data_IF_081958809453
#
_entry.id   IF_081958809453
#
_cell.length_a   1.000
_cell.length_b   1.000
_cell.length_c   1.000
_cell.angle_alpha   90.00
_cell.angle_beta   90.00
_cell.angle_gamma   90.00
#
_symmetry.space_group_name_H-M   'P 1'
#
loop_
_entity.id
_entity.type
_entity.pdbx_description
1 polymer ?
#
# COMPACT_ATOMS: atom_id res chain seq x y z
N UNK A 1 -6.79 14.10 5.07
CA UNK A 1 -5.56 13.34 5.28
C UNK A 1 -5.55 12.53 4.12
N UNK A 2 -4.70 12.38 3.19
CA UNK A 2 -4.48 11.38 2.96
C UNK A 2 -4.63 9.79 3.02
N UNK A 3 -5.40 9.45 2.68
CA UNK A 3 -5.87 8.08 2.44
C UNK A 3 -4.42 7.60 1.98
N UNK A 4 -3.62 6.68 2.00
CA UNK A 4 -2.94 6.35 0.78
C UNK A 4 -3.96 5.20 0.48
N UNK A 5 -3.36 4.64 -1.20
CA UNK A 5 -3.96 4.03 -2.31
C UNK A 5 -3.20 2.39 -1.97
N UNK A 6 -3.95 1.45 -2.46
CA UNK A 6 -3.29 0.32 -2.66
C UNK A 6 -3.10 -0.45 -4.05
N UNK A 7 -2.25 -0.82 -3.82
CA UNK A 7 -1.10 -0.96 -4.05
C UNK A 7 -0.24 0.30 -3.97
N UNK A 8 0.50 -0.06 -2.36
CA UNK A 8 1.44 1.12 -2.22
C UNK A 8 3.15 0.12 -1.75
N UNK A 9 3.89 1.25 -2.26
CA UNK A 9 5.37 1.26 -2.29
C UNK A 9 5.85 2.00 -0.83
N UNK A 10 6.25 1.67 -0.09
CA UNK A 10 7.04 2.36 1.21
C UNK A 10 8.80 2.29 0.86
N UNK A 11 9.08 3.13 0.69
CA UNK A 11 10.86 3.29 0.71
C UNK A 11 11.42 3.49 1.43
N UNK A 12 11.67 3.26 2.72
CA UNK A 12 12.72 3.32 3.68
C UNK A 12 13.91 3.35 3.40
N UNK A 13 14.33 4.78 3.85
CA UNK A 13 15.74 5.37 4.08
C UNK A 13 16.88 5.38 4.63
N UNK A 14 16.43 4.32 5.24
CA UNK A 14 17.06 4.15 7.02
C UNK A 14 18.38 4.91 7.13
N UNK A 15 19.32 4.72 7.48
CA UNK A 15 20.55 5.86 7.72
C UNK A 15 21.61 5.51 6.23
N UNK A 16 20.99 5.39 5.30
CA UNK A 16 21.86 5.66 3.81
C UNK A 16 22.25 6.96 3.55
N UNK A 17 23.53 7.18 3.62
CA UNK A 17 23.98 8.81 3.25
C UNK A 17 23.15 8.80 1.57
N UNK A 18 23.21 8.02 1.11
CA UNK A 18 21.91 7.89 -0.45
C UNK A 18 20.88 8.93 0.06
N UNK A 19 20.43 8.51 0.86
CA UNK A 19 18.65 9.16 1.28
C UNK A 19 19.16 10.30 2.67
N UNK A 20 20.07 10.56 2.85
CA UNK A 20 19.93 11.68 3.89
C UNK A 20 20.40 12.94 3.40
N UNK A 21 19.85 13.88 4.16
CA UNK A 21 20.44 15.52 3.54
C UNK A 21 19.78 15.93 2.22
N UNK A 22 20.45 17.01 1.08
CA UNK A 22 19.90 17.13 0.15
C UNK A 22 19.68 15.78 -0.70
N UNK A 23 20.06 14.68 -0.86
CA UNK A 23 20.17 13.10 -1.25
C UNK A 23 18.30 12.76 -1.01
N UNK A 24 17.83 12.99 -0.01
CA UNK A 24 16.57 12.46 0.55
C UNK A 24 15.92 13.25 -0.34
N UNK A 25 15.57 14.79 -0.53
CA UNK A 25 15.04 15.37 -1.57
C UNK A 25 15.23 15.16 -3.03
N UNK A 26 16.02 14.85 -2.91
CA UNK A 26 16.80 14.22 -4.65
C UNK A 26 15.78 13.18 -5.02
N UNK A 27 15.45 12.18 -3.92
CA UNK A 27 14.81 10.85 -3.72
C UNK A 27 13.24 11.47 -4.05
N UNK A 28 13.02 12.15 -2.92
CA UNK A 28 11.58 12.53 -2.65
C UNK A 28 11.20 13.50 -3.96
N UNK A 29 12.06 14.27 -4.87
CA UNK A 29 11.63 15.08 -6.16
C UNK A 29 11.13 13.15 -7.47
N UNK A 30 11.90 12.15 -7.09
CA UNK A 30 11.37 11.48 -7.96
C UNK A 30 9.90 10.99 -7.74
N UNK A 31 10.27 10.62 -6.60
CA UNK A 31 8.86 9.99 -5.85
C UNK A 31 7.62 11.19 -6.09
N UNK A 32 7.73 11.84 -6.26
CA UNK A 32 6.71 13.11 -6.16
C UNK A 32 6.44 12.87 -7.79
N UNK A 33 7.18 13.50 -8.78
CA UNK A 33 6.68 13.00 -10.33
C UNK A 33 6.40 11.46 -10.77
N UNK A 34 7.11 10.68 -9.96
CA UNK A 34 6.05 9.51 -10.53
C UNK A 34 4.55 9.25 -9.74
N UNK A 35 4.50 10.14 -8.81
CA UNK A 35 3.21 9.60 -8.07
C UNK A 35 2.35 10.70 -8.75
N UNK A 36 2.85 11.29 -9.68
CA UNK A 36 1.62 12.40 -10.51
C UNK A 36 1.60 11.53 -11.76
N UNK A 37 2.43 10.84 -12.35
CA UNK A 37 2.17 9.85 -13.56
C UNK A 37 1.74 8.55 -13.26
N UNK A 38 1.98 7.91 -12.26
CA UNK A 38 1.59 6.36 -11.82
C UNK A 38 0.25 6.68 -10.65
N UNK A 39 -0.82 5.59 -10.99
CA UNK A 39 -1.82 4.97 -9.89
C UNK A 39 -1.48 4.37 -8.59
N UNK A 40 -0.28 4.08 -8.76
CA UNK A 40 0.48 3.46 -7.43
C UNK A 40 1.27 4.32 -6.74
N UNK A 41 0.72 4.53 -5.53
CA UNK A 41 1.24 5.66 -5.03
C UNK A 41 2.86 5.36 -3.88
N UNK A 42 3.91 5.66 -4.24
CA UNK A 42 4.65 5.58 -3.37
C UNK A 42 5.32 6.47 -2.47
N UNK A 43 5.17 6.20 -1.19
CA UNK A 43 5.68 6.99 0.40
C UNK A 43 7.12 6.53 0.70
N UNK A 44 7.19 7.80 1.50
CA UNK A 44 8.73 7.76 1.80
C UNK A 44 9.14 7.56 3.78
N UNK A 45 10.09 7.05 3.71
CA UNK A 45 10.65 6.76 5.22
C UNK A 45 11.82 7.66 5.69
N UNK A 46 12.15 8.96 5.91
CA UNK A 46 13.36 9.73 5.73
C UNK A 46 13.37 9.45 7.54
N UNK A 47 14.93 10.00 7.65
CA UNK A 47 15.47 9.89 9.22
C UNK A 47 14.79 11.08 9.63
N UNK A 48 14.68 11.19 11.32
CA UNK A 48 13.77 12.20 11.58
C UNK A 48 14.56 13.50 11.72
N UNK A 49 15.49 13.89 11.65
CA UNK A 49 16.05 15.34 11.07
C UNK A 49 15.30 15.76 9.98
N UNK A 50 14.90 14.96 9.18
CA UNK A 50 15.16 15.01 7.73
C UNK A 50 13.39 15.24 7.18
N UNK A 51 12.36 14.88 8.16
CA UNK A 51 11.38 14.46 7.85
C UNK A 51 10.57 15.91 7.65
N UNK A 52 10.25 16.97 8.39
CA UNK A 52 9.82 18.04 8.55
C UNK A 52 10.16 18.73 6.90
N UNK A 53 11.55 19.08 6.47
CA UNK A 53 11.77 19.48 5.22
C UNK A 53 11.33 18.14 4.23
N UNK A 54 11.34 17.40 4.01
CA UNK A 54 10.13 16.40 2.98
C UNK A 54 8.99 16.78 2.80
N UNK A 55 8.78 17.06 3.96
CA UNK A 55 6.81 17.02 4.36
C UNK A 55 6.64 18.84 3.36
N UNK A 56 7.67 19.51 4.48
CA UNK A 56 7.36 20.99 3.62
C UNK A 56 7.57 21.41 2.30
N UNK A 57 8.72 20.34 1.26
CA UNK A 57 8.63 20.50 0.35
C UNK A 57 7.47 19.86 -0.83
N UNK A 58 7.24 18.08 -0.43
CA UNK A 58 6.85 17.38 -1.14
C UNK A 58 5.30 17.63 -0.32
N UNK A 59 4.30 18.36 -0.01
CA UNK A 59 3.53 17.52 0.79
C UNK A 59 2.09 16.92 0.67
N UNK A 60 2.64 16.52 -0.69
CA UNK A 60 1.52 14.89 -1.48
C UNK A 60 2.29 13.62 -1.52
N UNK A 61 3.29 13.58 -1.14
CA UNK A 61 3.78 12.50 -0.70
C UNK A 61 4.16 11.86 0.64
N UNK A 62 3.22 10.76 1.08
CA UNK A 62 3.14 9.90 2.20
C UNK A 62 4.33 9.99 2.92
N UNK A 63 4.71 10.64 3.83
CA UNK A 63 5.84 10.87 4.70
C UNK A 63 6.01 9.90 5.89
N UNK A 64 6.66 8.63 6.05
CA UNK A 64 6.45 7.93 7.62
C UNK A 64 7.46 8.22 8.24
N UNK A 65 7.20 8.17 9.42
CA UNK A 65 8.72 8.22 10.53
C UNK A 65 9.01 6.76 10.30
N UNK A 66 10.37 7.02 10.88
CA UNK A 66 10.96 5.46 10.80
C UNK A 66 10.90 4.12 12.58
N UNK A 67 10.32 5.43 13.22
CA UNK A 67 10.41 5.04 15.05
C UNK A 67 9.18 6.15 15.93
N UNK A 68 8.51 5.81 16.53
CA UNK A 68 8.30 6.73 18.04
C UNK A 68 8.02 5.92 19.06
N UNK A 69 8.52 6.81 19.98
CA UNK A 69 8.29 6.29 21.20
C UNK A 69 6.64 6.48 21.60
N UNK A 70 6.40 5.64 22.74
CA UNK A 70 4.82 5.54 23.34
C UNK A 70 4.88 6.82 24.57
N UNK A 71 5.24 8.24 24.35
CA UNK A 71 5.30 9.16 25.11
C UNK A 71 4.49 9.96 25.16
N UNK A 72 4.11 10.99 25.89
CA UNK A 72 2.99 11.99 25.87
C UNK A 72 4.06 13.15 26.28
N UNK A 73 3.54 14.22 25.69
CA UNK A 73 4.24 16.06 25.72
C UNK A 73 5.41 15.38 27.44
N UNK A 74 6.00 16.22 27.55
CA UNK A 74 6.62 16.04 28.77
C UNK A 74 8.42 15.48 28.93
N UNK A 75 8.98 15.74 29.83
CA UNK A 75 10.30 15.20 29.93
C UNK A 75 10.97 13.88 29.54
N UNK A 76 11.35 14.07 28.11
CA UNK A 76 11.87 12.70 27.42
C UNK A 76 12.72 13.29 26.69
N UNK A 77 14.05 13.62 27.08
CA UNK A 77 14.75 14.42 26.19
C UNK A 77 15.67 12.82 25.56
N UNK A 78 15.85 13.22 24.26
CA UNK A 78 16.38 12.31 23.40
C UNK A 78 15.02 11.44 22.50
N UNK A 79 14.33 11.46 22.59
CA UNK A 79 12.56 10.49 22.47
C UNK A 79 11.82 11.39 21.67
N UNK A 80 11.32 10.61 20.45
CA UNK A 80 10.50 10.94 19.40
C UNK A 80 9.54 10.59 19.61
N UNK A 81 8.60 11.83 19.75
CA UNK A 81 7.13 12.37 20.47
C UNK A 81 6.37 12.06 19.45
N UNK A 82 5.04 10.93 19.16
CA UNK A 82 4.48 11.18 18.53
C UNK A 82 3.55 12.64 17.64
N UNK A 83 2.90 13.42 18.61
CA UNK A 83 2.84 14.52 18.43
C UNK A 83 3.97 15.40 17.09
N UNK A 84 4.91 15.23 17.64
CA UNK A 84 5.81 16.08 16.78
C UNK A 84 5.97 15.30 15.43
N UNK A 85 5.78 14.18 15.04
CA UNK A 85 5.59 13.72 13.75
C UNK A 85 4.41 14.34 13.52
N UNK A 86 3.54 13.81 13.94
CA UNK A 86 2.29 14.49 13.23
C UNK A 86 1.99 15.84 12.63
N UNK A 87 2.49 16.88 13.65
CA UNK A 87 2.83 18.31 12.95
C UNK A 87 3.86 18.88 12.14
N UNK A 88 4.99 17.90 11.94
CA UNK A 88 6.18 17.72 11.24
C UNK A 88 5.11 17.08 9.62
N UNK A 89 3.89 16.93 9.59
CA UNK A 89 3.50 16.97 8.05
C UNK A 89 3.64 14.72 8.20
N UNK A 90 3.56 14.15 9.55
CA UNK A 90 4.33 12.90 9.11
C UNK A 90 2.15 11.98 8.40
N UNK A 91 2.49 10.82 7.50
CA UNK A 91 1.14 10.11 7.17
C UNK A 91 1.22 9.05 8.09
N UNK A 92 2.28 8.14 8.82
CA UNK A 92 2.41 7.38 8.93
C UNK A 92 3.31 6.98 10.38
N UNK A 93 3.94 5.74 10.28
CA UNK A 93 5.32 5.72 11.57
C UNK A 93 5.49 3.95 11.08
N UNK A 94 6.38 3.81 11.05
CA UNK A 94 7.21 2.25 11.12
C UNK A 94 7.50 1.79 12.45
N UNK A 95 6.67 0.72 12.75
CA UNK A 95 6.81 0.21 14.25
C UNK A 95 7.74 -0.64 14.42
N UNK A 96 8.68 -1.42 14.94
CA UNK A 96 9.39 -2.95 15.99
C UNK A 96 10.04 -3.07 14.42
N UNK A 97 10.55 -2.06 13.72
CA UNK A 97 11.57 -2.36 12.24
C UNK A 97 12.66 -3.78 12.89
N UNK A 98 13.44 -4.42 12.20
CA UNK A 98 14.23 -5.52 12.52
C UNK A 98 15.20 -4.80 12.97
N UNK A 99 15.80 -3.36 12.85
CA UNK A 99 17.19 -2.98 13.53
C UNK A 99 16.30 -1.77 14.86
N UNK A 100 15.39 -1.74 14.57
CA UNK A 100 14.67 -1.15 16.24
C UNK A 100 13.27 -1.72 16.83
N UNK A 101 13.85 -2.80 17.23
CA UNK A 101 12.86 -3.75 17.73
C UNK A 101 12.10 -3.32 19.58
N UNK A 102 10.75 -3.42 19.59
CA UNK A 102 10.29 -3.02 20.77
C UNK A 102 9.76 -3.45 21.71
N UNK A 103 9.36 -3.63 22.77
CA UNK A 103 8.19 -4.78 22.90
C UNK A 103 6.79 -4.69 22.83
N UNK A 104 6.31 -5.96 23.03
CA UNK A 104 4.95 -6.11 22.48
C UNK A 104 3.89 -5.11 23.37
N UNK A 105 4.15 -4.74 24.55
CA UNK A 105 3.55 -3.93 25.09
C UNK A 105 3.94 -2.35 24.81
N UNK A 106 4.36 -2.19 24.01
CA UNK A 106 5.12 -0.72 23.78
C UNK A 106 4.73 -0.71 22.25
N UNK A 107 4.76 -1.69 21.16
CA UNK A 107 3.59 -2.36 19.97
C UNK A 107 2.34 -1.67 20.26
N UNK A 108 1.51 -2.50 21.07
CA UNK A 108 0.06 -2.13 21.61
C UNK A 108 -0.06 -0.51 21.32
N UNK A 109 0.45 0.40 22.44
CA UNK A 109 0.61 1.53 23.17
C UNK A 109 0.71 2.57 21.67
N UNK A 110 1.93 2.53 20.77
CA UNK A 110 2.36 3.12 19.67
C UNK A 110 0.95 2.85 18.54
N UNK A 111 0.44 1.72 18.60
CA UNK A 111 -0.55 1.37 17.38
C UNK A 111 -1.84 2.29 18.36
N UNK A 112 -2.09 2.40 19.03
CA UNK A 112 -3.21 2.78 20.06
C UNK A 112 -3.07 4.35 19.93
N UNK A 113 -1.41 5.02 19.95
CA UNK A 113 -1.37 6.58 19.73
C UNK A 113 -1.36 6.61 18.16
N UNK A 114 -0.94 6.24 17.62
CA UNK A 114 -1.30 6.23 16.43
C UNK A 114 -2.93 6.23 15.55
N UNK A 115 -4.19 5.61 16.45
CA UNK A 115 -5.26 6.11 15.98
C UNK A 115 -5.82 7.03 16.33
N UNK A 116 -5.30 7.60 17.85
CA UNK A 116 -5.70 8.63 18.40
C UNK A 116 -5.14 10.03 17.33
N UNK A 117 -3.99 9.98 16.53
CA UNK A 117 -3.30 11.02 16.17
C UNK A 117 -3.61 10.48 14.61
N UNK A 118 -4.67 9.90 14.05
CA UNK A 118 -4.89 9.51 13.00
C UNK A 118 -3.67 9.46 12.06
N UNK A 119 -2.59 8.40 12.26
CA UNK A 119 -1.20 8.22 11.77
C UNK A 119 -1.43 6.55 11.12
N UNK A 120 -0.75 6.33 10.23
CA UNK A 120 -0.59 5.24 9.57
C UNK A 120 0.16 4.26 10.09
N UNK A 121 -0.22 3.34 11.24
CA UNK A 121 0.58 2.13 11.60
C UNK A 121 1.01 1.29 10.73
N UNK A 122 2.47 0.82 10.70
CA UNK A 122 3.60 0.07 9.95
C UNK A 122 4.23 -0.68 10.77
N UNK A 123 3.48 -2.11 11.19
CA UNK A 123 4.52 -2.69 12.40
C UNK A 123 4.96 -4.02 11.37
N UNK A 124 6.32 -3.97 11.56
CA UNK A 124 7.21 -4.99 10.93
C UNK A 124 7.08 -6.45 12.03
N UNK A 125 7.31 -7.59 11.41
CA UNK A 125 7.11 -9.01 11.59
C UNK A 125 8.17 -9.48 10.87
N UNK A 126 9.03 -10.39 12.04
CA UNK A 126 9.98 -11.58 11.63
C UNK A 126 9.68 -12.38 10.91
N UNK A 127 8.34 -12.92 11.72
CA UNK A 127 7.62 -14.52 11.22
C UNK A 127 5.99 -14.41 11.26
N UNK A 128 5.49 -15.37 10.61
CA UNK A 128 3.89 -15.20 11.03
C UNK A 128 3.32 -15.49 12.18
N UNK A 129 4.04 -16.47 13.44
CA UNK A 129 3.87 -16.00 14.21
C UNK A 129 3.80 -15.31 15.09
N UNK A 130 4.69 -14.27 14.55
CA UNK A 130 4.69 -12.57 15.41
C UNK A 130 3.58 -11.67 14.80
N UNK A 131 3.29 -12.08 13.52
CA UNK A 131 2.26 -11.34 12.40
C UNK A 131 1.18 -11.64 13.00
N UNK A 132 0.94 -12.45 13.27
CA UNK A 132 -0.17 -12.89 14.14
C UNK A 132 -0.75 -12.70 15.71
N UNK A 133 0.03 -12.24 16.29
CA UNK A 133 0.03 -11.86 17.47
C UNK A 133 -0.02 -10.15 17.52
N UNK A 134 0.94 -9.71 16.25
CA UNK A 134 0.64 -8.17 16.31
C UNK A 134 -0.56 -8.46 15.71
N UNK A 135 -1.18 -8.54 14.80
CA UNK A 135 -2.63 -8.61 14.13
C UNK A 135 -3.82 -8.48 14.94
N UNK A 136 -3.51 -9.10 16.48
CA UNK A 136 -4.56 -8.83 17.72
C UNK A 136 -4.68 -7.16 18.29
N UNK A 137 -3.76 -6.39 17.58
CA UNK A 137 -4.18 -5.24 18.05
C UNK A 137 -4.50 -4.45 17.04
N UNK A 138 -4.97 -5.23 16.04
CA UNK A 138 -5.30 -4.55 14.69
C UNK A 138 -4.70 -3.22 13.96
N UNK A 139 -3.15 -3.31 13.85
CA UNK A 139 -2.49 -2.07 13.32
C UNK A 139 -3.44 -1.62 11.83
N UNK A 140 -3.02 -0.88 11.00
CA UNK A 140 -2.97 -0.49 9.69
C UNK A 140 -2.62 -1.30 8.88
N UNK A 141 -1.66 -1.78 9.08
CA UNK A 141 -0.38 -2.26 8.12
C UNK A 141 0.31 -3.30 8.98
N UNK A 142 0.64 -4.52 8.83
CA UNK A 142 1.90 -5.59 8.92
C UNK A 142 2.68 -5.98 8.00
N UNK A 143 3.80 -5.24 8.71
CA UNK A 143 4.81 -6.08 7.32
C UNK A 143 6.21 -6.94 7.37
N UNK A 144 5.60 -8.46 6.54
CA UNK A 144 6.55 -9.52 7.01
C UNK A 144 8.13 -8.77 6.29
N UNK A 145 9.02 -9.54 7.32
CA UNK A 145 10.07 -9.11 6.70
C UNK A 145 11.24 -9.88 7.48
N UNK A 146 11.33 -11.09 7.09
CA UNK A 146 12.54 -12.37 8.10
C UNK A 146 13.80 -11.71 7.29
N UNK A 147 14.22 -11.72 8.91
CA UNK A 147 16.07 -10.57 9.00
C UNK A 147 17.10 -11.34 8.44
N UNK A 148 16.89 -12.72 7.82
CA UNK A 148 18.27 -13.28 7.40
C UNK A 148 17.81 -12.56 5.81
N UNK A 149 17.00 -12.30 4.69
CA UNK A 149 16.76 -11.52 3.88
C UNK A 149 17.07 -10.37 3.71
N UNK A 150 17.08 -9.70 4.82
CA UNK A 150 17.39 -7.86 5.06
C UNK A 150 18.75 -7.75 4.10
N UNK A 151 18.30 -6.96 3.17
CA UNK A 151 20.02 -6.29 2.34
C UNK A 151 20.80 -7.16 1.73
N UNK A 152 20.46 -8.59 1.71
CA UNK A 152 21.13 -9.75 0.76
C UNK A 152 20.38 -9.67 -0.62
N UNK A 153 19.56 -8.85 -0.96
CA UNK A 153 18.53 -8.69 -2.54
C UNK A 153 18.13 -10.12 -2.94
N UNK A 154 18.11 -10.99 -1.59
CA UNK A 154 17.25 -12.30 -2.10
C UNK A 154 15.70 -11.89 -1.62
N UNK A 155 14.53 -11.98 -2.66
CA UNK A 155 13.34 -11.44 -2.18
C UNK A 155 12.76 -12.45 -1.43
N UNK A 156 12.16 -12.04 -0.49
CA UNK A 156 11.54 -12.87 0.24
C UNK A 156 9.58 -13.84 -0.62
N UNK A 157 9.23 -12.67 -1.30
CA UNK A 157 8.65 -13.15 -2.02
C UNK A 157 8.61 -14.53 -3.37
N UNK A 158 10.02 -15.01 -3.24
CA UNK A 158 10.63 -15.57 -4.58
C UNK A 158 11.54 -17.09 -3.40
N UNK A 159 11.97 -16.84 -2.39
CA UNK A 159 12.83 -17.68 -1.45
C UNK A 159 11.74 -17.95 -0.88
N UNK A 160 10.70 -17.31 -0.65
CA UNK A 160 10.00 -18.02 1.12
C UNK A 160 8.81 -17.67 0.95
N UNK A 161 7.86 -17.57 -0.48
CA UNK A 161 6.35 -17.74 -0.72
C UNK A 161 5.76 -18.36 0.46
N UNK A 162 6.15 -19.42 0.99
CA UNK A 162 5.18 -19.99 1.97
C UNK A 162 4.92 -19.22 3.28
N UNK A 163 5.94 -18.63 3.77
CA UNK A 163 6.28 -17.93 5.07
C UNK A 163 5.07 -16.23 4.67
N UNK A 164 5.36 -15.65 3.43
CA UNK A 164 4.32 -14.77 2.92
C UNK A 164 2.88 -15.30 2.99
N UNK A 165 2.67 -16.70 2.31
CA UNK A 165 1.34 -16.56 2.41
C UNK A 165 0.71 -16.56 3.83
N UNK A 166 1.44 -17.92 4.65
CA UNK A 166 1.11 -18.24 5.84
C UNK A 166 0.85 -16.72 6.51
N UNK A 167 1.34 -15.84 6.60
CA UNK A 167 1.34 -14.28 7.08
C UNK A 167 0.14 -14.14 6.51
N UNK A 168 0.08 -13.90 5.50
CA UNK A 168 -0.89 -13.44 4.82
C UNK A 168 -2.21 -14.10 5.33
N UNK A 169 -2.50 -15.02 5.17
CA UNK A 169 -3.54 -15.82 5.68
C UNK A 169 -4.40 -15.48 7.16
N UNK A 170 -3.09 -15.51 7.95
CA UNK A 170 -3.17 -15.38 9.24
C UNK A 170 -3.25 -14.26 9.94
N UNK A 171 -3.23 -13.13 9.12
CA UNK A 171 -3.11 -11.99 9.87
C UNK A 171 -5.13 -11.62 9.19
N UNK A 172 -5.66 -11.97 8.16
CA UNK A 172 -6.55 -12.03 7.34
C UNK A 172 -7.36 -12.25 8.49
N UNK A 173 -6.69 -13.54 8.87
CA UNK A 173 -8.13 -14.17 9.57
C UNK A 173 -8.70 -13.65 11.04
N UNK A 174 -7.43 -12.89 11.53
CA UNK A 174 -7.47 -11.87 13.20
C UNK A 174 -7.96 -10.71 12.83
N UNK A 175 -7.65 -10.13 12.02
CA UNK A 175 -8.02 -8.54 11.73
C UNK A 175 -7.72 -8.51 10.42
N UNK A 176 -9.33 -8.68 9.52
CA UNK A 176 -9.43 -8.90 7.87
C UNK A 176 -8.89 -7.50 7.53
N UNK A 177 -9.14 -6.28 8.12
CA UNK A 177 -9.19 -4.78 7.99
C UNK A 177 -7.53 -4.60 7.81
N UNK A 178 -6.52 -5.14 8.39
CA UNK A 178 -5.15 -4.65 8.26
C UNK A 178 -4.77 -5.44 6.99
N UNK A 179 -3.89 -4.51 6.66
CA UNK A 179 -3.12 -4.70 4.91
C UNK A 179 -1.89 -5.08 5.23
N UNK A 180 -1.15 -5.84 4.61
CA UNK A 180 -0.14 -6.58 4.56
C UNK A 180 0.72 -6.25 3.91
N UNK A 181 1.70 -5.62 3.97
CA UNK A 181 3.04 -5.24 3.03
C UNK A 181 3.91 -6.77 3.04
N UNK A 182 4.69 -6.94 2.05
CA UNK A 182 6.07 -7.89 1.71
C UNK A 182 7.41 -6.92 2.10
N UNK A 183 8.02 -7.36 2.74
CA UNK A 183 9.89 -6.38 3.02
C UNK A 183 10.61 -7.56 2.63
N UNK A 184 11.81 -7.05 2.67
CA UNK A 184 13.20 -8.40 2.66
C UNK A 184 13.46 -8.34 1.03
N UNK A 185 14.44 -7.76 0.39
CA UNK A 185 15.26 -8.66 -0.28
C UNK A 185 14.89 -7.99 -2.21
N UNK A 186 13.37 -7.23 -1.87
CA UNK A 186 12.76 -6.92 -3.04
C UNK A 186 13.92 -5.79 -4.08
N UNK A 187 14.21 -6.43 -5.35
CA UNK A 187 15.06 -5.29 -6.51
C UNK A 187 14.81 -4.75 -7.34
N UNK A 188 13.84 -6.23 -8.11
CA UNK A 188 12.80 -5.78 -9.72
C UNK A 188 11.53 -5.79 -9.22
N UNK A 189 10.79 -5.24 -10.38
CA UNK A 189 9.32 -5.40 -10.43
C UNK A 189 8.79 -6.60 -10.28
N UNK A 190 9.44 -7.74 -10.89
CA UNK A 190 9.09 -9.35 -11.22
C UNK A 190 8.53 -9.63 -9.26
N UNK A 191 9.58 -8.97 -8.32
CA UNK A 191 9.24 -9.61 -6.42
C UNK A 191 8.53 -8.97 -6.29
N UNK A 192 7.87 -7.47 -6.64
CA UNK A 192 6.58 -6.82 -6.31
C UNK A 192 5.39 -7.30 -7.00
N UNK A 193 5.70 -7.75 -8.24
CA UNK A 193 4.14 -8.30 -8.85
C UNK A 193 4.17 -10.02 -7.85
N UNK A 194 4.98 -10.80 -7.38
CA UNK A 194 5.26 -11.82 -7.27
C UNK A 194 4.63 -11.63 -5.49
N UNK A 195 5.02 -10.51 -5.01
CA UNK A 195 4.36 -10.13 -3.57
C UNK A 195 2.95 -9.88 -3.43
N UNK A 196 2.72 -9.54 -4.15
CA UNK A 196 1.54 -8.77 -4.77
C UNK A 196 0.10 -10.52 -5.01
N UNK A 197 0.70 -11.06 -5.80
CA UNK A 197 -0.12 -12.18 -6.20
C UNK A 197 0.25 -12.96 -4.77
N UNK A 198 1.13 -12.80 -4.07
CA UNK A 198 1.07 -14.09 -2.80
C UNK A 198 0.16 -13.42 -1.94
N UNK A 199 -1.37 -11.92 -2.26
CA UNK A 199 -1.70 -11.70 -1.40
C UNK A 199 -1.58 -10.65 -0.63
N UNK A 200 -0.50 -9.78 -0.59
CA UNK A 200 0.09 -8.79 0.16
C UNK A 200 -1.18 -7.50 -0.41
N UNK A 201 -1.02 -6.44 0.20
CA UNK A 201 -1.17 -5.29 -0.30
C UNK A 201 -0.35 -3.91 -0.60
N UNK A 202 0.61 -4.38 -0.86
CA UNK A 202 1.70 -3.43 -0.67
C UNK A 202 3.38 -3.98 -0.65
N UNK A 203 4.58 -3.29 -1.15
CA UNK A 203 6.10 -3.72 -0.46
C UNK A 203 6.79 -2.53 1.23
N UNK A 204 7.13 -3.31 1.72
CA UNK A 204 8.37 -1.48 2.33
C UNK A 204 9.76 -2.57 1.59
N UNK A 205 10.43 -1.48 1.12
CA UNK A 205 12.11 -1.82 0.05
C UNK A 205 12.71 -0.81 0.89
N UNK A 206 14.31 -0.96 0.74
CA UNK A 206 15.47 0.09 1.14
C UNK A 206 16.24 0.00 -0.02
N UNK A 207 17.25 -0.77 0.40
CA UNK A 207 18.52 -0.81 -0.11
C UNK A 207 18.58 -0.89 -2.09
N UNK A 208 17.30 -1.87 -2.38
CA UNK A 208 17.03 -2.26 -4.09
C UNK A 208 16.85 -0.43 -4.12
N UNK A 209 16.10 0.48 -3.96
CA UNK A 209 15.78 2.13 -4.43
C UNK A 209 16.89 2.59 -3.87
N UNK A 210 17.25 2.58 -2.91
CA UNK A 210 18.04 3.84 -2.05
C UNK A 210 19.74 3.67 -2.66
N UNK A 211 19.92 2.72 -2.72
CA UNK A 211 21.11 2.07 -3.11
C UNK A 211 21.53 1.64 -4.79
N UNK A 212 20.53 2.40 -5.82
CA UNK A 212 20.37 1.90 -6.79
C UNK A 212 21.14 3.12 -7.40
N UNK A 213 21.78 2.72 -8.35
CA UNK A 213 22.35 3.59 -9.58
C UNK A 213 21.55 4.30 -10.35
N UNK A 214 20.53 4.49 -10.41
CA UNK A 214 19.52 4.89 -11.10
C UNK A 214 18.26 4.48 -10.03
N UNK A 215 17.51 5.06 -8.88
CA UNK A 215 16.44 4.98 -8.34
C UNK A 215 15.01 5.47 -9.07
N UNK A 216 15.41 6.06 -9.89
CA UNK A 216 14.05 6.41 -11.00
C UNK A 216 13.77 5.27 -11.97
N UNK A 217 14.32 4.79 -12.68
CA UNK A 217 14.28 3.57 -13.08
C UNK A 217 13.95 2.36 -12.43
N UNK A 218 14.43 2.11 -11.53
CA UNK A 218 13.70 1.04 -10.55
C UNK A 218 12.50 1.55 -9.86
N UNK A 219 11.76 2.70 -9.57
CA UNK A 219 10.76 2.81 -8.99
C UNK A 219 9.39 2.82 -10.05
N UNK A 220 9.85 3.43 -10.94
CA UNK A 220 8.85 3.12 -12.22
C UNK A 220 9.07 1.59 -12.92
N UNK A 221 9.64 0.55 -12.62
CA UNK A 221 9.63 -0.62 -12.74
C UNK A 221 8.67 -1.08 -11.62
N UNK A 222 8.90 -0.84 -10.37
CA UNK A 222 8.33 -1.20 -9.33
C UNK A 222 6.51 -0.64 -9.26
N UNK A 223 6.25 0.53 -9.87
CA UNK A 223 5.23 0.88 -9.96
C UNK A 223 4.43 0.37 -11.18
N UNK A 224 5.49 0.09 -12.30
CA UNK A 224 4.28 -0.46 -13.69
C UNK A 224 4.06 -2.00 -13.52
N UNK A 225 5.07 -2.73 -12.59
CA UNK A 225 4.96 -4.23 -12.44
C UNK A 225 3.27 -4.22 -11.17
N UNK A 226 3.36 -3.10 -10.10
CA UNK A 226 2.30 -2.79 -9.29
C UNK A 226 1.12 -3.12 -10.05
N UNK A 227 0.94 -2.00 -11.15
CA UNK A 227 0.16 -1.78 -11.70
C UNK A 227 -0.74 -3.02 -13.09
N UNK A 228 0.46 -3.34 -13.57
CA UNK A 228 0.15 -4.75 -14.31
C UNK A 228 -0.98 -5.79 -13.67
N UNK A 229 0.15 -6.13 -12.40
CA UNK A 229 -0.66 -6.77 -11.44
C UNK A 229 -1.90 -7.05 -10.95
N UNK A 230 -2.78 -5.41 -10.80
CA UNK A 230 -3.69 -5.43 -10.43
C UNK A 230 -4.58 -5.32 -11.63
N UNK A 231 -4.23 -4.96 -12.59
CA UNK A 231 -4.65 -4.99 -13.99
C UNK A 231 -5.43 -6.45 -14.58
N UNK A 232 -4.39 -7.24 -14.32
CA UNK A 232 -4.64 -8.58 -14.63
C UNK A 232 -5.23 -9.63 -13.72
N UNK A 233 -5.07 -8.94 -12.17
CA UNK A 233 -6.40 -9.28 -10.90
C UNK A 233 -7.66 -8.43 -11.44
N UNK A 234 -7.71 -7.69 -12.00
CA UNK A 234 -9.45 -7.07 -12.43
C UNK A 234 -10.29 -7.90 -13.86
N UNK A 235 -10.87 -8.47 -12.93
CA UNK A 235 -11.60 -8.93 -14.46
C UNK A 235 -12.07 -7.91 -15.75
N UNK A 236 -11.41 -8.70 -17.28
CA UNK A 236 -11.59 -7.51 -18.13
C UNK A 236 -12.98 -6.79 -18.08
N UNK A 237 -13.97 -7.68 -17.72
CA UNK A 237 -15.63 -7.12 -17.91
C UNK A 237 -15.37 -5.77 -16.75
N UNK A 238 -14.71 -5.94 -15.41
CA UNK A 238 -14.86 -4.54 -14.47
C UNK A 238 -14.25 -3.35 -15.06
N UNK A 239 -13.48 -3.42 -15.98
CA UNK A 239 -12.59 -2.00 -16.75
C UNK A 239 -13.68 -1.79 -17.67
N UNK A 240 -14.04 -2.69 -18.35
CA UNK A 240 -15.10 -2.66 -19.68
C UNK A 240 -16.52 -1.80 -18.65
N UNK A 241 -17.38 -2.42 -17.37
CA UNK A 241 -17.73 -2.10 -16.62
C UNK A 241 -17.63 -0.71 -16.25
N UNK A 242 -16.77 0.08 -15.83
CA UNK A 242 -16.31 1.10 -14.81
C UNK A 242 -15.89 2.34 -16.50
N UNK A 243 -15.98 2.04 -17.38
CA UNK A 243 -15.52 2.80 -18.86
C UNK A 243 -17.27 3.01 -18.46
N UNK A 244 -18.20 1.96 -19.20
CA UNK A 244 -19.46 2.06 -19.44
C UNK A 244 -20.22 3.19 -18.54
N UNK A 245 -19.65 3.03 -16.78
CA UNK A 245 -20.35 3.72 -15.84
C UNK A 245 -19.63 5.17 -15.76
N UNK A 246 -18.57 5.24 -16.33
CA UNK A 246 -18.16 7.07 -16.49
C UNK A 246 -18.08 7.95 -15.30
N UNK A 247 -17.97 7.16 -14.33
CA UNK A 247 -18.04 7.90 -13.06
C UNK A 247 -19.31 7.55 -12.28
N UNK A 248 -20.66 6.98 -12.61
CA UNK A 248 -21.71 6.47 -11.85
C UNK A 248 -21.74 5.53 -11.08
N UNK A 249 -22.61 5.47 -10.43
CA UNK A 249 -22.91 4.04 -9.77
C UNK A 249 -24.17 3.27 -10.02
N UNK A 250 -24.96 4.28 -10.43
CA UNK A 250 -26.31 3.53 -11.21
C UNK A 250 -26.60 3.80 -12.55
N UNK A 251 -26.92 2.45 -13.41
CA UNK A 251 -27.53 3.14 -14.77
C UNK A 251 -28.62 2.23 -15.10
N UNK A 252 -29.41 2.82 -15.62
CA UNK A 252 -30.28 2.09 -16.64
C UNK A 252 -29.77 1.43 -17.41
N UNK A 253 -30.97 0.20 -17.24
CA UNK A 253 -30.50 -1.11 -18.64
C UNK A 253 -30.12 -0.49 -20.23
N UNK A 254 -30.72 0.01 -20.24
CA UNK A 254 -30.58 1.10 -21.94
C UNK A 254 -29.74 2.05 -22.10
N UNK A 255 -29.48 2.60 -21.33
CA UNK A 255 -27.77 3.37 -20.61
C UNK A 255 -26.67 2.39 -20.70
N UNK A 256 -26.54 1.61 -20.28
CA UNK A 256 -25.34 0.21 -20.49
C UNK A 256 -24.91 -0.29 -21.48
N UNK A 257 -26.69 -0.36 -21.77
CA UNK A 257 -26.21 -1.14 -23.44
C UNK A 257 -25.87 -0.71 -24.51
N UNK A 258 -26.26 0.75 -24.50
CA UNK A 258 -25.98 1.86 -25.55
C UNK A 258 -24.38 2.08 -25.13
N UNK A 259 -24.12 2.26 -24.03
CA UNK A 259 -22.69 2.87 -23.74
C UNK A 259 -21.71 1.71 -24.06
N UNK A 260 -21.73 0.39 -23.43
CA UNK A 260 -21.11 -0.51 -24.15
C UNK A 260 -21.16 -1.16 -25.63
N UNK A 261 -22.14 -0.72 -26.17
CA UNK A 261 -21.99 -0.57 -27.83
C UNK A 261 -21.09 0.23 -28.36
N UNK A 262 -21.14 1.51 -27.81
CA UNK A 262 -20.02 2.48 -27.86
C UNK A 262 -18.79 1.84 -28.00
N UNK A 263 -18.45 1.18 -27.07
CA UNK A 263 -17.15 0.83 -26.18
C UNK A 263 -16.82 -0.56 -27.16
N UNK A 264 -17.41 -0.82 -28.49
CA UNK A 264 -17.06 -1.99 -28.96
C UNK A 264 -17.65 -3.10 -28.70
N UNK A 265 -18.45 -3.22 -28.25
CA UNK A 265 -19.26 -4.52 -28.13
C UNK A 265 -20.54 -4.74 -28.68
N UNK A 266 -20.95 -5.49 -29.56
CA UNK A 266 -22.07 -6.20 -30.41
C UNK A 266 -23.16 -6.29 -29.34
N UNK A 267 -24.37 -5.56 -30.14
CA UNK A 267 -25.92 -5.57 -29.32
C UNK A 267 -26.34 -6.60 -29.22
N UNK A 268 -26.22 -7.67 -30.14
CA UNK A 268 -26.38 -9.21 -29.81
C UNK A 268 -25.74 -9.90 -28.64
N UNK A 269 -24.88 -9.40 -28.25
CA UNK A 269 -24.03 -10.10 -26.99
C UNK A 269 -24.21 -8.97 -25.72
N UNK A 270 -24.85 -8.03 -25.58
CA UNK A 270 -24.60 -6.84 -24.81
C UNK A 270 -25.45 -8.07 -23.97
N UNK A 271 -26.64 -7.95 -23.95
CA UNK A 271 -27.86 -9.04 -23.40
C UNK A 271 -27.69 -9.97 -23.04
N UNK A 272 -26.47 -10.87 -23.44
CA UNK A 272 -26.21 -12.30 -23.29
C UNK A 272 -25.19 -12.17 -22.04
N UNK A 273 -23.98 -11.17 -22.29
CA UNK A 273 -23.13 -11.08 -21.28
C UNK A 273 -23.66 -10.19 -20.00
N UNK A 274 -24.68 -9.50 -20.22
CA UNK A 274 -24.35 -8.77 -18.44
C UNK A 274 -25.69 -9.86 -17.91
N UNK A 275 -26.32 -10.82 -18.32
CA UNK A 275 -26.54 -11.91 -17.58
C UNK A 275 -25.76 -12.75 -17.18
N UNK A 276 -24.61 -12.88 -17.44
CA UNK A 276 -23.70 -13.96 -17.16
C UNK A 276 -23.09 -14.20 -15.88
N UNK A 277 -22.77 -15.07 -14.88
CA UNK A 277 -22.14 -14.78 -14.22
C UNK A 277 -20.62 -14.77 -13.40
N UNK A 278 -20.26 -14.38 -13.93
CA UNK A 278 -19.55 -12.96 -14.41
C UNK A 278 -19.53 -11.79 -14.18
N UNK A 279 -20.91 -11.35 -14.80
CA UNK A 279 -20.99 -9.94 -14.38
C UNK A 279 -21.72 -9.40 -13.60
N UNK A 280 -22.60 -10.67 -12.83
CA UNK A 280 -23.39 -10.41 -11.82
C UNK A 280 -22.53 -10.49 -10.55
N UNK A 281 -21.45 -10.86 -10.56
CA UNK A 281 -20.49 -10.87 -9.95
C UNK A 281 -19.83 -9.00 -9.17
N UNK A 282 -20.40 -8.25 -11.03
CA UNK A 282 -19.54 -6.70 -10.91
C UNK A 282 -21.21 -5.62 -10.93
N UNK A 283 -21.44 -6.04 -11.29
CA UNK A 283 -23.47 -5.59 -11.39
C UNK A 283 -24.16 -5.92 -10.47
N UNK A 284 -24.89 -5.66 -9.63
CA UNK A 284 -26.17 -6.01 -8.99
C UNK A 284 -26.88 -5.03 -9.99
N UNK A 285 -27.85 -6.19 -10.19
CA UNK A 285 -29.35 -5.84 -10.86
C UNK A 285 -30.77 -5.28 -9.80
N UNK A 286 -30.98 -3.96 -9.85
CA UNK A 286 -32.35 -3.48 -9.60
C UNK A 286 -33.33 -3.05 -10.20
N UNK A 287 -34.73 -2.42 -9.64
CA UNK A 287 -36.02 -2.24 -10.18
C UNK A 287 -36.26 -0.72 -9.82
N UNK A 288 -36.59 -0.09 -10.67
CA UNK A 288 -36.94 1.15 -10.05
C UNK A 288 -38.32 1.75 -11.32
N UNK A 289 -39.48 1.91 -10.63
CA UNK A 289 -40.35 2.39 -11.67
C UNK A 289 -40.66 1.58 -12.62
N UNK A 290 -40.76 -0.13 -12.57
CA UNK A 290 -40.58 -0.77 -13.76
C UNK A 290 -39.75 -1.39 -14.76
N UNK A 291 -38.87 -0.42 -14.51
CA UNK A 291 -37.50 -0.40 -15.26
C UNK A 291 -35.78 -0.98 -14.49
N UNK A 292 -35.24 -2.23 -15.50
CA UNK A 292 -34.06 -2.54 -15.04
C UNK A 292 -33.00 -1.27 -14.53
N UNK A 293 -32.65 -1.55 -13.35
CA UNK A 293 -31.12 -0.92 -13.31
C UNK A 293 -29.80 -1.53 -13.40
N UNK A 294 -29.02 -1.63 -13.24
CA UNK A 294 -27.69 -1.85 -12.57
C UNK A 294 -26.51 -0.50 -12.18
N UNK A 295 -26.40 -1.14 -10.53
CA UNK A 295 -25.55 -1.06 -9.97
C UNK A 295 -23.84 -1.58 -10.04
N UNK A 296 -22.85 -0.51 -9.91
CA UNK A 296 -21.59 -1.24 -10.19
C UNK A 296 -21.13 -1.30 -8.78
N UNK A 297 -20.37 -3.00 -8.29
CA UNK A 297 -20.34 -3.34 -6.75
C UNK A 297 -18.52 -3.02 -6.92
N UNK A 298 -18.45 -2.48 -5.59
CA UNK A 298 -17.08 -2.07 -5.43
C UNK A 298 -16.25 -3.18 -5.27
#
# INVERSE_FOLDING_TARGET
>A
MPRISYPFILVNCKTYAEATGDNVLKLSKIIHNINESYSVQIGIAPQFTDIYRVCLRYPDIPVFAQHMDPIKPGSHTGHILPESLKEAGCAGVIINHSERRIRIDEICECINICRELELISVVCASTPEICMAIATFSPDIVAIEPPELIGTGIPVSKAKPEVVKRAVNAIKKISPETRIFCGAGITKGEDVSKALELGTDGILVASGVVKAKDPEKVLIEFVEAAESTITEKRHPLRDLMEKAFAGKRVLPKKALVRRLVRLGIPEEFVDQKIVSAEIQSILRKTYKNGEVYYILQE
#
